data_IF_138446668211
#
_entry.id   IF_138446668211
#
_cell.length_a   1.000
_cell.length_b   1.000
_cell.length_c   1.000
_cell.angle_alpha   90.00
_cell.angle_beta   90.00
_cell.angle_gamma   90.00
#
_symmetry.space_group_name_H-M   'P 1'
#
loop_
_entity.id
_entity.type
_entity.pdbx_description
1 polymer ?
#
# COMPACT_ATOMS: atom_id res chain seq x y z
N UNK A 1 -0.91 2.64 -19.48
CA UNK A 1 -1.19 2.72 -18.23
C UNK A 1 -0.91 1.05 -17.67
N UNK A 2 -0.46 1.78 -16.22
CA UNK A 2 0.11 0.68 -15.35
C UNK A 2 -0.88 0.83 -13.81
N UNK A 3 -1.77 -0.34 -13.70
CA UNK A 3 -2.40 -0.31 -12.13
C UNK A 3 -1.54 -0.84 -11.55
N UNK A 4 -1.23 -0.45 -9.89
CA UNK A 4 -0.58 -1.04 -8.91
C UNK A 4 -1.43 -1.56 -7.69
N UNK A 5 -1.33 -2.54 -7.02
CA UNK A 5 -2.27 -2.59 -5.79
C UNK A 5 -0.65 -1.97 -4.55
N UNK A 6 -1.67 -1.07 -3.51
CA UNK A 6 -0.94 -0.80 -2.38
C UNK A 6 -1.42 -2.03 -1.39
N UNK A 7 -0.59 -1.56 -0.41
CA UNK A 7 -0.74 -2.48 0.61
C UNK A 7 -2.21 -2.12 1.67
N UNK A 8 -3.01 -1.21 1.70
CA UNK A 8 -4.00 -1.11 2.40
C UNK A 8 -5.08 -1.92 1.59
N UNK A 9 -5.59 -1.83 0.19
CA UNK A 9 -5.93 -3.36 -0.54
C UNK A 9 -5.51 -5.18 -0.47
N UNK A 10 -4.39 -4.60 0.04
CA UNK A 10 -3.85 -5.82 -0.10
C UNK A 10 -3.68 -6.59 1.38
N UNK A 11 -4.23 -5.48 2.82
CA UNK A 11 -4.75 -5.51 4.16
C UNK A 11 -6.40 -6.11 3.91
N UNK A 12 -7.14 -5.58 3.39
CA UNK A 12 -8.38 -5.71 2.76
C UNK A 12 -8.78 -7.02 2.56
N UNK A 13 -7.65 -7.42 1.39
CA UNK A 13 -7.74 -8.96 0.65
C UNK A 13 -7.39 -10.08 1.23
N UNK A 14 -6.82 -9.79 2.54
CA UNK A 14 -5.84 -10.54 3.72
C UNK A 14 -4.98 -11.33 2.77
N UNK A 15 -4.44 -10.48 1.94
CA UNK A 15 -3.02 -11.08 0.78
C UNK A 15 -3.11 -11.70 -0.30
N UNK A 16 -4.69 -11.80 -0.16
CA UNK A 16 -4.95 -12.15 -2.15
C UNK A 16 -4.58 -11.20 -3.10
N UNK A 17 -4.41 -10.32 -2.78
CA UNK A 17 -4.14 -8.97 -4.09
C UNK A 17 -2.85 -8.65 -3.51
N UNK A 18 -1.37 -9.18 -3.61
CA UNK A 18 -0.21 -8.50 -3.02
C UNK A 18 0.13 -7.05 -3.64
N UNK A 19 0.51 -6.21 -2.51
CA UNK A 19 1.21 -5.13 -2.82
C UNK A 19 2.46 -5.16 -4.13
N UNK A 20 2.28 -4.41 -4.98
CA UNK A 20 3.62 -4.45 -6.15
C UNK A 20 4.76 -3.63 -5.75
N UNK A 21 5.51 -4.24 -5.37
CA UNK A 21 6.82 -3.62 -4.85
C UNK A 21 7.42 -3.34 -6.39
N UNK A 22 7.39 -1.89 -6.37
CA UNK A 22 8.15 -0.81 -7.71
C UNK A 22 9.16 -0.05 -7.21
N UNK A 23 10.06 0.44 -8.09
CA UNK A 23 11.29 1.45 -8.40
C UNK A 23 11.74 1.97 -9.62
N UNK A 24 12.08 3.07 -9.18
CA UNK A 24 12.28 3.79 -10.07
C UNK A 24 13.74 4.30 -10.65
N UNK A 25 13.91 3.35 -11.81
CA UNK A 25 15.78 3.66 -12.10
C UNK A 25 15.87 4.87 -12.61
N UNK A 26 17.12 5.80 -12.10
CA UNK A 26 17.39 7.28 -12.48
C UNK A 26 18.02 6.60 -14.33
N UNK A 27 17.98 7.36 -15.46
CA UNK A 27 18.56 7.15 -16.58
C UNK A 27 18.61 8.80 -17.37
N UNK A 28 19.93 9.03 -18.12
CA UNK A 28 20.20 10.02 -18.82
C UNK A 28 18.82 10.58 -20.04
N UNK A 29 17.36 9.47 -19.77
CA UNK A 29 16.56 10.06 -20.19
C UNK A 29 15.82 11.33 -19.68
N UNK A 30 14.95 12.14 -20.10
CA UNK A 30 14.21 12.86 -19.61
C UNK A 30 12.93 11.84 -19.82
N UNK A 31 12.46 11.77 -18.52
CA UNK A 31 10.77 10.97 -18.42
C UNK A 31 9.72 11.86 -17.13
N UNK A 32 8.91 11.78 -18.35
CA UNK A 32 7.76 11.97 -17.42
C UNK A 32 6.36 11.23 -17.27
N UNK A 33 5.86 10.84 -15.98
CA UNK A 33 5.09 10.09 -15.66
C UNK A 33 3.84 10.44 -14.74
N UNK A 34 2.82 10.42 -14.96
CA UNK A 34 1.36 11.26 -13.75
C UNK A 34 1.07 9.71 -13.24
N UNK A 35 0.86 9.93 -11.88
CA UNK A 35 0.23 8.70 -11.10
C UNK A 35 -1.05 9.50 -10.14
N UNK A 36 -2.20 8.62 -10.26
CA UNK A 36 -3.28 8.95 -9.44
C UNK A 36 -3.23 7.65 -8.77
N UNK A 37 -3.51 8.07 -7.19
CA UNK A 37 -3.30 7.19 -6.05
C UNK A 37 -5.48 7.47 -5.71
N UNK A 38 -5.53 6.05 -5.58
CA UNK A 38 -7.02 5.73 -4.79
C UNK A 38 -6.62 5.15 -3.24
N UNK A 39 -7.28 5.58 -2.26
CA UNK A 39 -7.31 5.50 -0.70
C UNK A 39 -8.53 5.70 -0.28
N UNK A 40 -8.77 5.17 0.66
CA UNK A 40 -10.30 5.46 1.63
C UNK A 40 -9.84 6.88 1.95
N UNK A 41 -11.00 7.03 3.09
CA UNK A 41 -10.68 8.41 3.81
C UNK A 41 -10.36 8.49 5.07
N UNK A 42 -9.57 8.64 5.57
CA UNK A 42 -8.47 8.92 6.98
C UNK A 42 -8.78 8.10 8.08
N UNK A 43 -10.18 8.36 8.60
CA UNK A 43 -10.91 7.80 9.58
C UNK A 43 -11.32 6.56 9.25
N UNK A 44 -11.07 5.69 8.36
CA UNK A 44 -11.70 4.34 7.67
C UNK A 44 -10.41 3.33 8.40
N UNK A 45 -11.14 2.58 8.83
CA UNK A 45 -10.37 1.03 9.76
C UNK A 45 -10.23 0.21 8.60
N UNK A 46 -9.10 -0.44 8.09
CA UNK A 46 -8.98 -1.05 6.86
C UNK A 46 -8.49 -2.50 8.03
N UNK A 47 -9.12 -3.82 7.54
CA UNK A 47 -8.69 -4.91 8.70
C UNK A 47 -9.30 -5.99 7.29
N UNK A 48 -8.82 -7.24 7.47
CA UNK A 48 -9.70 -8.43 6.35
C UNK A 48 -10.62 -8.34 6.11
N UNK A 49 -11.10 -8.31 4.73
CA UNK A 49 -12.62 -8.58 4.93
C UNK A 49 -12.82 -10.42 5.08
N UNK A 50 -14.39 -10.30 5.77
CA UNK A 50 -14.59 -11.67 6.29
C UNK A 50 -14.85 -12.55 4.54
N UNK A 51 -14.97 -12.07 3.67
CA UNK A 51 -15.20 -12.99 2.45
C UNK A 51 -13.55 -13.52 2.16
N UNK A 52 -12.79 -12.81 2.85
CA UNK A 52 -11.31 -12.68 2.46
C UNK A 52 -10.42 -13.63 3.74
N UNK A 53 -11.30 -14.34 4.85
CA UNK A 53 -10.57 -15.11 5.74
C UNK A 53 -11.43 -16.04 5.66
N UNK A 54 -10.89 -17.36 6.12
CA UNK A 54 -10.97 -19.07 6.01
C UNK A 54 -10.05 -19.43 6.71
N UNK A 55 -10.70 -21.09 7.17
CA UNK A 55 -9.61 -21.84 7.65
C UNK A 55 -8.35 -22.10 6.83
N UNK A 56 -8.28 -22.21 5.89
CA UNK A 56 -6.73 -22.11 5.23
C UNK A 56 -6.28 -20.97 4.95
N UNK A 57 -6.79 -19.62 4.96
CA UNK A 57 -6.58 -18.06 5.38
C UNK A 57 -7.31 -17.47 6.19
N UNK A 58 -6.35 -17.33 7.73
CA UNK A 58 -6.75 -16.76 8.63
C UNK A 58 -6.46 -15.37 8.70
N UNK A 59 -6.75 -14.32 9.39
CA UNK A 59 -6.57 -13.22 9.53
C UNK A 59 -5.34 -12.81 9.37
N UNK A 60 -4.32 -12.17 8.48
CA UNK A 60 -2.79 -12.10 8.40
C UNK A 60 -2.46 -10.38 8.87
N UNK A 61 -3.43 -9.76 8.85
CA UNK A 61 -3.05 -8.30 8.89
C UNK A 61 -4.12 -7.87 10.09
N UNK A 62 -3.19 -7.18 10.99
CA UNK A 62 -3.81 -6.31 11.75
C UNK A 62 -5.07 -4.98 11.55
N UNK A 63 -5.73 -4.33 11.81
CA UNK A 63 -6.74 -3.74 11.58
C UNK A 63 -5.47 -2.12 11.70
N UNK A 64 -5.91 -1.22 10.64
CA UNK A 64 -5.31 -0.39 11.02
C UNK A 64 -6.39 1.31 9.95
N UNK A 65 -6.11 2.31 10.39
CA UNK A 65 -6.47 3.04 9.71
C UNK A 65 -6.15 3.85 8.59
N UNK A 66 -6.43 4.18 7.86
CA UNK A 66 -5.87 4.99 6.33
C UNK A 66 -4.77 6.18 6.59
N UNK A 67 -5.27 7.37 7.89
CA UNK A 67 -4.53 7.78 8.38
C UNK A 67 -3.13 7.35 8.82
N UNK A 68 -3.48 5.97 9.58
CA UNK A 68 -2.20 5.57 10.47
C UNK A 68 -1.18 5.21 9.36
N UNK A 69 -1.65 4.36 8.45
CA UNK A 69 -1.04 3.87 7.24
C UNK A 69 -0.28 4.92 6.44
N UNK A 70 -0.66 6.13 6.16
CA UNK A 70 -0.59 7.32 5.66
C UNK A 70 0.87 8.06 6.09
N UNK A 71 0.85 8.11 7.47
CA UNK A 71 1.96 8.69 8.62
C UNK A 71 3.24 7.61 8.82
N UNK A 72 2.31 6.30 8.56
CA UNK A 72 3.72 5.71 8.96
C UNK A 72 4.77 5.40 7.43
N UNK A 73 4.21 5.43 6.60
CA UNK A 73 4.31 5.62 4.77
C UNK A 73 5.06 6.60 4.49
N UNK A 74 5.24 7.58 5.07
CA UNK A 74 5.47 9.35 5.40
C UNK A 74 6.67 9.30 6.14
N UNK A 75 6.75 8.80 6.90
CA UNK A 75 7.60 8.20 7.96
C UNK A 75 9.01 7.56 7.72
N UNK A 76 8.33 6.60 6.65
CA UNK A 76 9.68 5.51 6.03
C UNK A 76 9.84 6.42 5.25
N UNK A 77 9.26 6.56 4.33
CA UNK A 77 9.65 7.59 3.27
C UNK A 77 10.88 8.51 3.21
N UNK A 78 10.48 9.45 4.43
CA UNK A 78 11.44 10.85 5.41
C UNK A 78 13.08 10.01 5.70
N UNK A 79 12.73 8.47 6.37
CA UNK A 79 13.78 7.80 6.30
C UNK A 79 14.90 7.52 5.90
N UNK A 80 14.16 7.09 4.79
CA UNK A 80 15.08 6.26 3.41
C UNK A 80 15.76 7.68 2.76
N UNK A 81 14.92 8.39 2.46
CA UNK A 81 15.72 9.88 1.62
C UNK A 81 16.86 10.88 2.99
N UNK A 82 16.59 10.11 3.64
CA UNK A 82 18.00 10.71 4.92
C UNK A 82 19.03 9.80 5.04
N UNK A 83 18.76 8.65 4.12
CA UNK A 83 20.22 7.42 3.99
C UNK A 83 20.81 7.60 2.47
N UNK A 84 20.30 7.83 1.54
CA UNK A 84 20.40 7.81 0.60
C UNK A 84 21.53 9.29 -0.25
#
# INVERSE_FOLDING_TARGET
MIVLFGDMLEAWSNGRFQATGHRVRMTDQKRMSFVLFFAVNDGVTVAPLDSCVDADNPPRYDALTQQQHSERELRRAEQYRDQS
#
